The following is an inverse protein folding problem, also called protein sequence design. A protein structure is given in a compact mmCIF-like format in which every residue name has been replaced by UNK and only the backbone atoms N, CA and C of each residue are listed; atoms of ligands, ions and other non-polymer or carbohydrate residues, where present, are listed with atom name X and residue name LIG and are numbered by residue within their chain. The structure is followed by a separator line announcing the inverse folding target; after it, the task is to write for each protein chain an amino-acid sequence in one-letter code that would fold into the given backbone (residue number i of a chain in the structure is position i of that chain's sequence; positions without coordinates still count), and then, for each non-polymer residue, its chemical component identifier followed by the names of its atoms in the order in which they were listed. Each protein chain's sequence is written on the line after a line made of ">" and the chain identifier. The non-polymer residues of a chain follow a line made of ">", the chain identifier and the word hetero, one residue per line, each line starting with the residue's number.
data_IF_494179668796
#
_entry.id   IF_494179668796
#
_cell.length_a   1.000
_cell.length_b   1.000
_cell.length_c   1.000
_cell.angle_alpha   90.00
_cell.angle_beta   90.00
_cell.angle_gamma   90.00
#
_symmetry.space_group_name_H-M   'P 1'
#
loop_
_entity.id
_entity.type
_entity.pdbx_description
1 polymer ?
#
# COMPACT_ATOMS: atom_id res chain seq x y z
N UNK A 1 23.51 -6.88 18.00
CA UNK A 1 23.22 -7.10 16.70
C UNK A 1 22.14 -6.63 16.03
N UNK A 2 22.59 -6.32 14.63
CA UNK A 2 22.03 -5.01 13.78
C UNK A 2 20.73 -5.94 12.93
N UNK A 3 19.59 -5.35 12.71
CA UNK A 3 18.79 -6.20 12.23
C UNK A 3 17.98 -5.09 11.25
N UNK A 4 18.40 -5.63 9.99
CA UNK A 4 17.74 -5.01 8.45
C UNK A 4 16.18 -5.40 7.92
N UNK A 5 15.61 -4.73 7.72
CA UNK A 5 13.99 -5.49 6.96
C UNK A 5 13.56 -4.65 5.98
N UNK A 6 13.76 -4.87 5.28
CA UNK A 6 12.68 -4.14 3.62
C UNK A 6 11.49 -4.89 2.98
N UNK A 7 10.83 -3.80 3.41
CA UNK A 7 9.13 -3.95 3.13
C UNK A 7 8.51 -3.33 2.04
N UNK A 8 8.59 -3.78 0.86
CA UNK A 8 7.70 -2.69 -0.37
C UNK A 8 7.23 -2.27 -0.47
N UNK A 9 6.95 -1.21 -1.02
CA UNK A 9 5.55 -0.28 -1.15
C UNK A 9 4.44 -1.40 -2.06
N UNK A 10 3.00 -0.40 -1.64
CA UNK A 10 2.08 -1.06 -2.77
C UNK A 10 1.26 0.00 -2.62
N UNK A 11 0.57 -0.69 -4.10
CA UNK A 11 -0.42 0.36 -5.26
C UNK A 11 -1.50 -0.13 -5.57
N UNK A 12 -2.87 0.22 -4.77
CA UNK A 12 -3.73 -0.50 -4.73
C UNK A 12 -4.44 0.05 -6.01
N UNK A 13 -5.22 -0.94 -7.21
CA UNK A 13 -5.49 -0.19 -8.14
C UNK A 13 -7.58 -0.19 -7.85
N UNK A 14 -8.20 -1.35 -6.91
CA UNK A 14 -9.33 -1.87 -6.91
C UNK A 14 -9.52 -1.86 -5.93
N UNK A 15 -10.62 -1.18 -4.52
CA UNK A 15 -10.84 -2.35 -3.55
C UNK A 15 -12.41 -2.05 -3.00
N UNK A 16 -13.18 -2.71 -1.79
CA UNK A 16 -13.71 -2.72 -1.20
C UNK A 16 -13.73 -2.61 -0.24
N UNK A 17 -14.29 -1.78 0.97
CA UNK A 17 -14.17 -1.38 2.18
C UNK A 17 -14.75 -2.70 3.20
N UNK A 18 -14.65 -3.54 4.05
CA UNK A 18 -15.23 -4.52 4.94
C UNK A 18 -14.87 -4.16 6.58
N UNK A 19 -15.87 -3.59 7.34
CA UNK A 19 -15.79 -3.29 8.38
C UNK A 19 -16.00 -4.35 9.46
N UNK A 20 -15.39 -4.35 10.47
CA UNK A 20 -15.94 -5.49 11.49
C UNK A 20 -15.04 -4.46 13.15
N UNK A 21 -15.89 -4.98 14.10
CA UNK A 21 -15.80 -4.63 15.04
C UNK A 21 -14.75 -4.96 15.35
N UNK A 22 -13.92 -6.44 15.54
CA UNK A 22 -13.04 -6.81 15.48
C UNK A 22 -11.67 -6.40 14.78
N UNK A 23 -10.82 -5.44 15.03
CA UNK A 23 -9.37 -4.85 14.38
C UNK A 23 -8.82 -5.46 13.56
N UNK A 24 -8.86 -6.78 13.64
CA UNK A 24 -8.00 -7.99 13.08
C UNK A 24 -9.13 -8.54 11.76
N UNK A 25 -10.29 -8.42 11.85
CA UNK A 25 -11.31 -8.61 10.80
C UNK A 25 -11.83 -7.85 9.99
N UNK A 26 -11.48 -6.18 10.29
CA UNK A 26 -11.73 -5.38 9.36
C UNK A 26 -10.41 -5.14 8.52
N UNK A 27 -10.90 -4.57 7.64
CA UNK A 27 -10.21 -4.24 6.77
C UNK A 27 -10.41 -4.12 4.66
N UNK A 28 -9.85 -4.80 4.01
CA UNK A 28 -10.47 -4.47 2.59
C UNK A 28 -10.66 -5.47 1.33
N UNK A 29 -11.08 -5.99 0.76
CA UNK A 29 -10.74 -6.76 -0.48
C UNK A 29 -10.34 -5.72 -1.95
N UNK A 30 -9.74 -6.82 -2.66
CA UNK A 30 -9.37 -6.08 -4.01
C UNK A 30 -8.01 -6.10 -4.39
N UNK A 31 -7.44 -5.67 -5.35
CA UNK A 31 -6.37 -6.00 -5.84
C UNK A 31 -5.46 -4.69 -6.17
N UNK A 32 -4.13 -4.86 -5.63
CA UNK A 32 -2.87 -4.09 -5.96
C UNK A 32 -2.11 -4.94 -6.45
N UNK A 33 -0.16 -3.79 -6.85
CA UNK A 33 0.61 -4.70 -7.03
C UNK A 33 1.84 -4.28 -6.30
N UNK A 34 2.87 -5.15 -5.24
CA UNK A 34 3.81 -4.48 -4.94
C UNK A 34 5.04 -4.01 -6.11
N UNK A 35 5.42 -3.05 -5.64
CA UNK A 35 6.94 -2.16 -5.93
C UNK A 35 8.09 -2.63 -5.57
N UNK A 36 9.54 -2.37 -6.27
CA UNK A 36 10.77 -2.43 -5.79
C UNK A 36 11.48 -1.60 -4.55
N UNK A 37 10.59 -0.39 -4.59
CA UNK A 37 11.16 0.75 -3.65
C UNK A 37 9.63 0.31 -2.46
N UNK A 38 10.50 1.10 -0.99
CA UNK A 38 9.53 0.72 -0.23
C UNK A 38 10.04 1.66 0.97
N UNK A 39 10.04 0.74 2.21
CA UNK A 39 10.56 0.87 3.51
C UNK A 39 11.69 0.09 4.13
N UNK A 40 12.89 0.67 4.15
CA UNK A 40 14.13 -0.32 4.94
C UNK A 40 13.97 0.22 6.25
N UNK A 41 14.18 -0.63 7.29
CA UNK A 41 13.88 -0.23 8.52
C UNK A 41 15.12 -1.28 9.18
N UNK A 42 16.21 -0.38 9.84
CA UNK A 42 17.23 -0.97 10.77
C UNK A 42 16.79 -0.92 12.22
N UNK A 43 17.35 -1.76 12.43
CA UNK A 43 17.51 -1.69 14.16
C UNK A 43 19.32 -1.97 14.64
N UNK A 44 19.05 -1.49 16.02
CA UNK A 44 20.30 -1.28 16.28
C UNK A 44 20.09 -0.88 17.70
N UNK A 45 21.33 -1.60 18.60
CA UNK A 45 21.74 -1.42 20.07
C UNK A 45 22.00 -0.04 20.29
N UNK A 46 21.24 0.47 21.44
CA UNK A 46 21.39 2.10 21.92
C UNK A 46 21.28 2.46 23.34
N UNK A 47 21.47 3.28 23.78
CA UNK A 47 21.79 2.97 25.36
C UNK A 47 20.44 4.00 25.92
N UNK A 48 19.48 4.51 24.84
CA UNK A 48 18.50 5.03 24.82
C UNK A 48 17.68 4.51 23.54
N UNK A 49 16.16 5.12 23.54
CA UNK A 49 15.28 4.99 22.72
C UNK A 49 15.32 6.24 21.69
N UNK A 50 15.85 5.75 20.11
CA UNK A 50 16.21 6.92 19.27
C UNK A 50 15.46 6.80 17.89
N UNK A 51 14.77 7.34 17.15
CA UNK A 51 14.35 7.18 16.22
C UNK A 51 14.72 8.65 15.36
N UNK A 52 14.78 7.93 13.95
CA UNK A 52 15.59 8.54 12.83
C UNK A 52 14.74 7.81 12.21
N UNK A 53 13.98 8.74 10.85
CA UNK A 53 13.17 8.69 9.49
C UNK A 53 13.56 9.89 8.52
N UNK A 54 13.92 9.50 7.38
CA UNK A 54 14.55 9.98 6.74
C UNK A 54 13.57 10.99 6.43
N UNK A 55 11.98 10.73 6.44
CA UNK A 55 10.79 11.80 5.62
C UNK A 55 9.23 11.24 6.85
N UNK A 56 8.71 12.40 7.01
CA UNK A 56 7.52 12.28 8.08
C UNK A 56 7.67 12.31 9.18
N UNK A 57 6.91 11.49 9.69
CA UNK A 57 6.62 11.90 11.45
C UNK A 57 6.82 10.26 12.24
N UNK A 58 6.43 9.88 13.43
CA UNK A 58 7.28 8.87 14.12
C UNK A 58 6.08 8.45 14.48
N UNK A 59 4.42 8.45 14.13
CA UNK A 59 3.23 8.23 14.39
C UNK A 59 2.96 7.12 14.30
N UNK A 60 3.46 6.12 13.27
CA UNK A 60 3.29 4.54 13.13
C UNK A 60 4.28 4.00 13.63
N UNK A 61 5.91 4.44 13.96
CA UNK A 61 6.76 4.12 14.89
C UNK A 61 5.99 3.61 16.05
N UNK A 62 5.45 4.87 16.65
CA UNK A 62 4.92 5.05 18.08
C UNK A 62 4.20 4.34 18.44
N UNK A 63 3.14 4.43 17.48
CA UNK A 63 2.02 3.05 17.63
C UNK A 63 1.99 1.36 17.62
N UNK A 64 3.60 1.25 16.89
CA UNK A 64 3.79 0.20 16.88
C UNK A 64 5.28 -0.14 18.36
N UNK A 65 5.41 0.27 18.50
CA UNK A 65 6.62 0.39 19.94
C UNK A 65 5.28 0.21 20.90
N UNK A 66 3.87 1.23 21.11
CA UNK A 66 2.81 1.07 22.09
C UNK A 66 2.03 -0.51 21.72
N UNK A 67 1.65 -0.42 20.82
CA UNK A 67 1.36 -2.42 20.56
C UNK A 67 2.16 -3.77 21.19
N UNK A 68 3.48 -3.22 20.98
CA UNK A 68 4.18 -4.15 21.18
C UNK A 68 4.78 -3.94 22.88
N UNK A 69 4.15 -2.75 23.64
CA UNK A 69 4.75 -2.33 24.63
C UNK A 69 6.50 -2.51 24.99
N UNK A 70 7.03 -1.91 24.09
CA UNK A 70 8.60 -1.51 23.87
C UNK A 70 8.57 -0.25 24.45
N UNK A 71 9.55 0.13 25.73
CA UNK A 71 10.16 0.73 26.41
C UNK A 71 12.00 0.70 26.50
N UNK A 72 11.98 -0.03 25.66
CA UNK A 72 13.64 -0.76 26.59
C UNK A 72 14.46 0.03 25.21
N UNK A 73 16.01 0.32 25.74
CA UNK A 73 16.73 1.08 24.19
C UNK A 73 17.21 0.52 23.31
N UNK A 74 16.58 1.25 22.02
CA UNK A 74 16.98 0.77 20.76
C UNK A 74 16.77 1.99 19.79
N UNK A 75 17.85 1.76 18.83
CA UNK A 75 17.76 2.93 17.89
C UNK A 75 16.88 1.78 16.79
N UNK A 76 16.09 3.07 16.02
CA UNK A 76 15.18 2.86 14.88
C UNK A 76 15.68 3.66 13.86
N UNK A 77 16.00 3.33 12.44
CA UNK A 77 16.08 4.08 11.77
C UNK A 77 14.99 3.43 10.66
N UNK A 78 14.68 4.61 9.84
CA UNK A 78 13.82 3.95 8.76
C UNK A 78 14.65 5.34 7.36
N UNK A 79 14.48 4.22 6.48
CA UNK A 79 14.63 4.49 4.51
C UNK A 79 13.56 4.75 4.25
N UNK A 80 12.50 5.68 3.84
CA UNK A 80 11.43 5.44 2.99
C UNK A 80 11.27 6.05 1.42
N UNK A 81 11.77 5.28 0.81
CA UNK A 81 12.04 5.14 -0.52
C UNK A 81 10.59 5.76 -1.55
N UNK A 82 9.63 6.10 -0.65
CA UNK A 82 8.45 6.30 -1.47
C UNK A 82 7.91 7.70 -1.44
N UNK A 83 7.50 8.60 -1.97
CA UNK A 83 6.05 9.30 -0.93
C UNK A 83 5.24 8.99 -0.37
N UNK A 84 5.00 9.65 0.74
CA UNK A 84 4.48 9.39 2.06
C UNK A 84 3.17 9.86 1.59
N UNK A 85 1.87 9.53 2.20
CA UNK A 85 0.56 9.65 1.72
C UNK A 85 0.32 9.99 0.12
N UNK A 86 0.83 9.13 -0.51
CA UNK A 86 0.80 9.17 -2.03
C UNK A 86 0.11 7.70 -2.58
N UNK A 87 -0.24 7.05 -1.78
CA UNK A 87 -0.91 5.63 -2.31
C UNK A 87 0.19 4.57 -2.52
N UNK A 88 0.77 4.87 -1.87
CA UNK A 88 2.29 3.67 -2.12
C UNK A 88 2.02 2.83 -0.56
N UNK A 89 1.07 2.67 0.28
CA UNK A 89 1.22 2.04 1.53
C UNK A 89 2.52 2.05 2.24
N UNK A 90 3.02 2.99 2.42
CA UNK A 90 4.42 3.46 2.89
C UNK A 90 4.31 3.24 4.62
N UNK A 91 3.07 4.18 5.23
CA UNK A 91 2.76 3.55 6.31
C UNK A 91 2.55 1.72 6.79
N UNK A 92 1.95 1.03 5.81
CA UNK A 92 1.88 -0.09 6.14
C UNK A 92 3.65 -0.78 5.49
N UNK A 93 4.17 -0.41 5.00
CA UNK A 93 5.42 -0.74 4.95
C UNK A 93 6.36 -0.41 6.07
N UNK A 94 6.17 0.54 6.54
CA UNK A 94 7.01 1.22 7.76
C UNK A 94 6.41 0.62 9.23
N UNK A 95 5.19 -0.24 9.30
CA UNK A 95 4.61 -0.59 10.33
C UNK A 95 5.44 -2.10 10.32
N UNK A 96 5.29 -2.92 9.54
CA UNK A 96 5.50 -3.74 9.16
C UNK A 96 6.91 -4.19 9.10
N UNK A 97 7.78 -3.56 8.71
CA UNK A 97 9.11 -3.71 8.03
C UNK A 97 9.65 -3.34 10.16
N UNK A 98 9.47 -3.14 10.85
CA UNK A 98 9.30 -2.24 12.40
C UNK A 98 8.85 -3.57 13.11
N UNK A 99 7.55 -3.99 13.01
CA UNK A 99 7.47 -5.18 13.84
C UNK A 99 8.35 -6.75 13.84
N UNK A 100 8.47 -6.81 12.60
CA UNK A 100 9.46 -7.65 11.90
C UNK A 100 10.37 -7.33 12.52
N UNK A 101 11.59 -6.35 12.54
CA UNK A 101 12.84 -5.63 13.06
C UNK A 101 13.12 -5.80 14.61
N UNK A 102 12.13 -5.19 15.17
CA UNK A 102 11.96 -5.53 16.50
C UNK A 102 11.27 -6.89 17.46
N UNK A 103 10.57 -7.82 16.66
CA UNK A 103 10.50 -9.44 17.28
C UNK A 103 12.07 -9.65 17.07
N UNK A 104 12.81 -10.00 15.80
CA UNK A 104 14.33 -10.76 15.62
C UNK A 104 15.27 -9.99 16.50
N UNK A 105 15.22 -8.78 16.33
CA UNK A 105 16.02 -7.89 17.51
C UNK A 105 15.88 -8.21 18.88
N UNK A 106 14.74 -8.36 19.78
CA UNK A 106 14.15 -8.38 21.29
C UNK A 106 13.95 -9.86 21.38
N UNK A 107 14.07 -10.74 20.17
CA UNK A 107 13.51 -12.34 20.31
C UNK A 107 12.23 -12.42 21.06
N UNK A 108 11.56 -11.63 20.48
CA UNK A 108 10.10 -12.02 20.87
C UNK A 108 9.38 -12.93 20.52
N UNK A 109 9.59 -14.01 19.49
CA UNK A 109 9.16 -15.21 19.15
C UNK A 109 8.45 -15.42 18.26
N UNK A 110 7.72 -13.81 17.76
CA UNK A 110 6.35 -14.17 17.34
C UNK A 110 6.76 -14.89 15.22
N UNK A 111 5.80 -15.07 14.95
CA UNK A 111 5.92 -15.39 13.70
C UNK A 111 5.38 -14.79 12.63
N UNK A 112 5.69 -14.58 11.22
CA UNK A 112 5.58 -13.70 10.27
C UNK A 112 3.95 -13.26 10.55
N UNK A 113 2.94 -13.86 10.50
CA UNK A 113 1.78 -13.46 10.76
C UNK A 113 1.29 -12.84 11.70
N UNK A 114 1.97 -12.80 12.88
CA UNK A 114 1.62 -12.13 14.15
C UNK A 114 2.42 -10.59 14.08
N UNK A 115 4.01 -10.51 13.40
CA UNK A 115 4.09 -9.36 12.88
C UNK A 115 3.09 -8.63 12.29
N UNK A 116 2.64 -9.05 10.75
CA UNK A 116 1.53 -8.78 10.59
C UNK A 116 0.45 -8.38 11.18
N UNK A 117 -0.03 -8.92 11.40
CA UNK A 117 -1.42 -8.67 12.76
C UNK A 117 -0.88 -7.18 13.59
N UNK A 118 0.60 -7.14 14.26
CA UNK A 118 0.57 -6.16 14.85
C UNK A 118 0.43 -4.98 14.11
N UNK A 119 1.15 -5.13 12.94
CA UNK A 119 1.14 -4.37 11.99
C UNK A 119 0.05 -2.93 11.51
N UNK A 120 -0.82 -4.35 11.09
CA UNK A 120 -2.08 -4.22 10.44
C UNK A 120 -3.46 -3.38 11.77
N UNK A 121 -3.02 -4.05 13.13
CA UNK A 121 -3.33 -3.48 14.35
C UNK A 121 -3.06 -1.77 14.13
N UNK A 122 -1.94 -1.37 14.29
CA UNK A 122 -1.23 0.20 14.12
C UNK A 122 -2.09 0.72 12.76
N UNK A 123 -1.85 0.09 11.81
CA UNK A 123 -2.84 0.73 10.61
C UNK A 123 -4.21 1.28 11.07
N UNK A 124 -5.00 0.26 11.37
CA UNK A 124 -6.94 0.22 11.81
C UNK A 124 -6.56 1.17 13.55
N UNK A 125 -5.79 1.27 13.89
CA UNK A 125 -5.70 2.15 15.31
C UNK A 125 -5.51 3.69 14.50
N UNK A 126 -4.72 4.01 13.24
CA UNK A 126 -4.62 5.22 12.86
C UNK A 126 -5.31 5.53 12.08
N UNK A 127 -6.02 4.43 11.27
CA UNK A 127 -6.71 4.90 10.54
C UNK A 127 -6.51 5.20 8.54
N UNK A 128 -4.91 4.93 8.45
CA UNK A 128 -4.02 5.10 7.61
C UNK A 128 -4.12 4.14 6.63
N UNK A 129 -4.58 2.85 6.76
CA UNK A 129 -4.84 1.79 6.16
C UNK A 129 -5.52 0.51 6.33
N UNK A 130 -6.09 -0.37 5.44
CA UNK A 130 -7.03 -1.02 5.42
C UNK A 130 -6.72 -2.34 5.18
N UNK A 131 -5.68 -2.58 4.40
CA UNK A 131 -5.16 -3.91 3.52
C UNK A 131 -3.84 -3.99 3.27
N UNK A 132 -3.12 -3.02 2.73
CA UNK A 132 -1.35 -2.73 2.58
C UNK A 132 -0.54 -3.59 3.28
N UNK A 133 -1.05 -4.23 4.51
CA UNK A 133 0.31 -5.03 5.03
C UNK A 133 0.18 -6.69 4.52
N UNK A 134 -0.86 -7.27 4.54
CA UNK A 134 -1.45 -8.05 4.31
C UNK A 134 -1.18 -8.23 3.06
N UNK A 135 -1.14 -7.22 1.66
CA UNK A 135 -1.13 -7.32 0.29
C UNK A 135 0.61 -7.21 0.63
N UNK A 136 1.09 -6.75 1.22
CA UNK A 136 3.03 -6.78 0.97
C UNK A 136 3.32 -8.06 1.60
N UNK A 137 2.78 -8.78 2.08
CA UNK A 137 3.29 -9.78 2.50
C UNK A 137 3.04 -11.38 1.12
N UNK A 138 2.42 -10.86 0.14
CA UNK A 138 2.41 -10.80 -1.11
C UNK A 138 3.23 -11.12 -2.17
N UNK A 139 3.30 -11.28 -3.17
CA UNK A 139 4.25 -11.20 -4.00
C UNK A 139 3.50 -10.94 -5.76
N UNK A 140 4.10 -9.74 -6.35
CA UNK A 140 3.28 -9.21 -8.04
C UNK A 140 2.54 -8.70 -7.41
N UNK A 141 1.23 -8.66 -8.60
CA UNK A 141 0.02 -8.27 -8.59
C UNK A 141 -0.66 -8.99 -7.39
N UNK A 142 -1.38 -8.61 -5.99
CA UNK A 142 -1.74 -9.64 -5.19
C UNK A 142 -3.54 -8.90 -4.97
N UNK A 143 -4.14 -10.18 -5.35
CA UNK A 143 -5.73 -10.00 -4.67
C UNK A 143 -5.87 -10.06 -3.32
N UNK A 144 -6.36 -9.17 -2.74
CA UNK A 144 -7.39 -9.74 -1.07
C UNK A 144 -8.82 -9.82 -1.49
N UNK A 145 -8.92 -11.53 -1.07
CA UNK A 145 -10.09 -11.63 -1.51
C UNK A 145 -10.65 -11.97 -0.35
N UNK A 146 -10.37 -11.77 1.02
CA UNK A 146 -10.85 -11.77 2.31
C UNK A 146 -10.27 -10.32 2.90
N UNK A 147 -10.72 -9.83 3.47
CA UNK A 147 -10.25 -8.85 4.14
C UNK A 147 -9.84 -9.26 5.56
N UNK A 148 -9.02 -8.64 6.44
CA UNK A 148 -8.56 -8.62 7.44
C UNK A 148 -7.19 -8.57 7.58
N UNK A 149 -6.63 -8.80 9.08
CA UNK A 149 -5.12 -8.76 9.16
C UNK A 149 -4.30 -10.56 8.87
N UNK A 150 -3.26 -10.54 8.35
CA UNK A 150 -2.27 -12.05 8.03
C UNK A 150 -2.56 -12.96 9.01
N UNK A 151 -2.87 -14.42 8.20
CA UNK A 151 -3.83 -15.27 9.13
C UNK A 151 -4.99 -15.22 9.27
N UNK A 152 -5.83 -13.84 9.19
CA UNK A 152 -7.35 -13.63 9.14
C UNK A 152 -7.92 -13.44 7.36
N UNK A 153 -7.20 -12.39 7.07
CA UNK A 153 -7.60 -12.67 5.88
C UNK A 153 -6.67 -13.42 5.07
N UNK A 154 -7.22 -13.12 3.19
CA UNK A 154 -6.86 -13.98 2.15
C UNK A 154 -6.27 -13.11 1.13
N UNK A 155 -5.03 -13.66 0.62
CA UNK A 155 -4.23 -13.04 -0.65
C UNK A 155 -3.99 -14.32 -1.94
N UNK A 156 -3.88 -13.66 -2.58
CA UNK A 156 -3.90 -14.54 -3.96
C UNK A 156 -2.99 -13.56 -4.69
N UNK A 157 -1.47 -14.41 -4.93
CA UNK A 157 -0.92 -13.77 -5.80
C UNK A 157 -0.53 -13.94 -7.50
N UNK A 158 -1.15 -12.68 -8.18
CA UNK A 158 -0.85 -13.13 -10.14
C UNK A 158 0.08 -12.67 -10.52
N UNK A 159 0.81 -13.34 -11.73
CA UNK A 159 1.66 -12.31 -12.49
C UNK A 159 2.98 -12.61 -11.98
N UNK A 160 3.74 -12.78 -12.64
CA UNK A 160 5.27 -13.40 -12.36
C UNK A 160 6.18 -12.24 -13.49
N UNK A 161 5.49 -11.28 -14.67
CA UNK A 161 6.08 -10.82 -14.98
C UNK A 161 6.77 -9.46 -14.87
N UNK A 162 7.67 -9.00 -15.08
CA UNK A 162 8.68 -7.94 -14.81
C UNK A 162 8.02 -7.03 -15.36
N UNK A 163 7.36 -5.90 -14.75
CA UNK A 163 6.78 -4.82 -14.68
C UNK A 163 7.68 -3.29 -14.69
N UNK A 164 7.37 -2.50 -15.77
CA UNK A 164 8.50 -1.26 -15.16
C UNK A 164 7.15 -0.36 -15.15
N UNK A 165 7.15 0.46 -13.57
CA UNK A 165 6.21 1.32 -13.49
C UNK A 165 6.83 2.67 -13.21
N UNK A 166 6.26 3.39 -14.12
CA UNK A 166 6.55 5.00 -13.81
C UNK A 166 5.36 5.30 -13.07
N UNK A 167 5.90 6.87 -12.21
CA UNK A 167 5.11 7.05 -11.28
C UNK A 167 4.51 8.27 -11.42
N UNK A 168 3.88 9.13 -10.77
CA UNK A 168 3.80 10.79 -11.01
C UNK A 168 2.89 10.95 -10.04
N UNK A 169 3.14 11.70 -8.40
CA UNK A 169 2.28 12.27 -7.61
C UNK A 169 2.27 13.42 -7.60
N UNK A 170 0.31 13.71 -7.24
CA UNK A 170 0.35 15.50 -7.90
C UNK A 170 0.43 15.85 -6.30
N UNK A 171 -0.07 14.82 -4.94
CA UNK A 171 0.15 14.83 -3.83
C UNK A 171 -0.02 14.51 -2.98
N UNK A 172 -0.59 14.61 -1.97
CA UNK A 172 -0.85 13.69 -0.67
C UNK A 172 -2.41 13.23 -1.03
N UNK A 173 -2.94 11.92 -0.12
CA UNK A 173 -4.17 11.71 -0.52
C UNK A 173 -4.58 11.58 1.37
N UNK A 174 -5.49 12.11 1.37
CA UNK A 174 -6.09 11.70 2.64
C UNK A 174 -7.09 10.99 2.90
N UNK A 175 -6.43 9.61 2.79
CA UNK A 175 -7.39 8.33 2.80
C UNK A 175 -8.29 8.57 3.98
N UNK A 176 -7.88 8.84 4.98
CA UNK A 176 -8.92 8.82 6.41
C UNK A 176 -9.79 9.83 6.26
N UNK A 177 -9.97 10.65 5.29
CA UNK A 177 -11.46 11.20 5.06
C UNK A 177 -12.26 10.68 4.07
N UNK A 178 -11.81 9.89 3.43
CA UNK A 178 -12.25 9.26 2.17
C UNK A 178 -12.96 7.99 2.84
N UNK A 179 -12.31 7.10 3.72
CA UNK A 179 -13.15 5.60 4.58
C UNK A 179 -13.61 6.18 5.61
N UNK A 180 -13.89 7.60 5.95
CA UNK A 180 -14.82 7.97 7.00
C UNK A 180 -16.16 8.16 6.40
N UNK A 181 -16.22 8.77 5.41
CA UNK A 181 -17.32 9.32 4.56
C UNK A 181 -18.32 8.35 4.29
N UNK A 182 -19.43 8.26 4.77
CA UNK A 182 -20.22 7.16 4.19
C UNK A 182 -21.13 6.68 3.02
N UNK A 183 -20.97 7.92 2.21
CA UNK A 183 -21.79 7.54 0.68
C UNK A 183 -20.40 7.48 -0.08
N UNK A 184 -19.01 7.80 0.01
CA UNK A 184 -18.03 7.29 -0.73
C UNK A 184 -17.69 6.15 -0.41
N UNK A 185 -17.82 5.40 0.85
CA UNK A 185 -17.53 4.19 1.22
C UNK A 185 -18.46 3.46 0.53
N UNK A 186 -19.45 3.70 0.55
CA UNK A 186 -21.11 2.87 -0.37
C UNK A 186 -20.11 2.87 -1.64
N UNK A 187 -20.04 3.68 -2.61
CA UNK A 187 -19.51 4.33 -3.83
C UNK A 187 -18.41 3.00 -4.24
N UNK A 188 -16.94 2.91 -3.05
CA UNK A 188 -16.19 2.47 -3.30
C UNK A 188 -16.75 1.12 -3.02
N UNK A 189 -17.05 0.47 -2.14
CA UNK A 189 -17.30 -0.69 -1.80
C UNK A 189 -18.01 -1.69 -2.93
N UNK A 190 -19.35 -0.87 -3.59
CA UNK A 190 -19.99 -1.25 -4.69
C UNK A 190 -18.79 -1.19 -6.39
N UNK A 191 -18.22 -0.52 -6.03
CA UNK A 191 -17.26 -0.42 -7.17
C UNK A 191 -16.42 -1.70 -6.93
N UNK A 192 -15.68 -1.77 -5.99
CA UNK A 192 -14.62 -2.42 -5.82
C UNK A 192 -15.01 -3.98 -5.79
N UNK A 193 -15.95 -4.12 -5.33
CA UNK A 193 -16.86 -5.55 -5.01
C UNK A 193 -16.88 -5.87 -6.85
N UNK A 194 -17.27 -5.66 -7.17
CA UNK A 194 -17.71 -5.69 -8.65
C UNK A 194 -16.60 -6.19 -9.30
N UNK A 195 -15.49 -4.83 -9.55
CA UNK A 195 -14.44 -5.10 -10.15
C UNK A 195 -13.39 -6.58 -9.73
N UNK A 196 -13.61 -6.81 -8.18
CA UNK A 196 -12.36 -7.55 -7.54
C UNK A 196 -13.58 -9.38 -8.20
N UNK A 197 -14.61 -9.31 -8.08
CA UNK A 197 -15.42 -10.31 -8.73
C UNK A 197 -14.88 -10.92 -10.10
N UNK A 198 -15.30 -9.69 -10.86
CA UNK A 198 -14.56 -9.77 -12.51
C UNK A 198 -13.51 -9.80 -12.84
N UNK A 199 -12.49 -9.76 -11.61
CA UNK A 199 -10.56 -9.68 -11.63
C UNK A 199 -10.42 -11.29 -11.31
N UNK A 200 -11.54 -11.99 -10.77
CA UNK A 200 -11.36 -13.39 -10.00
C UNK A 200 -11.59 -14.50 -11.35
N UNK A 201 -12.67 -14.10 -12.42
CA UNK A 201 -12.68 -14.72 -13.21
C UNK A 201 -11.45 -14.30 -14.39
N UNK A 202 -11.08 -13.77 -14.61
CA UNK A 202 -10.03 -13.44 -15.62
C UNK A 202 -8.72 -12.59 -15.06
N UNK A 203 -8.21 -12.76 -14.65
CA UNK A 203 -6.49 -12.33 -13.44
C UNK A 203 -5.61 -12.24 -14.49
N UNK A 204 -5.34 -10.89 -15.04
CA UNK A 204 -4.28 -10.20 -15.60
C UNK A 204 -3.69 -9.18 -15.84
N UNK A 205 -2.67 -9.08 -15.88
CA UNK A 205 -1.94 -7.18 -16.19
C UNK A 205 -3.53 -6.48 -16.61
N UNK A 206 -3.34 -6.89 -17.42
CA UNK A 206 -4.33 -5.65 -18.57
C UNK A 206 -5.70 -5.47 -17.77
N UNK A 207 -6.32 -6.36 -17.30
CA UNK A 207 -7.59 -6.24 -16.59
C UNK A 207 -7.43 -6.00 -15.34
N UNK A 208 -6.01 -5.68 -14.53
CA UNK A 208 -5.73 -5.35 -13.47
C UNK A 208 -5.82 -3.89 -13.87
N UNK A 209 -4.97 -3.23 -14.80
CA UNK A 209 -5.21 -1.95 -15.08
C UNK A 209 -6.32 -1.16 -16.07
N UNK A 210 -6.86 -1.94 -16.35
CA UNK A 210 -8.25 -1.55 -17.09
C UNK A 210 -9.45 -1.16 -15.97
N UNK A 211 -9.31 -2.44 -15.04
CA UNK A 211 -10.27 -2.27 -13.63
C UNK A 211 -10.13 -1.12 -12.68
N UNK A 212 -8.19 -1.17 -12.64
CA UNK A 212 -8.53 0.27 -11.55
C UNK A 212 -8.56 1.49 -12.29
N UNK A 213 -8.73 1.58 -13.55
CA UNK A 213 -8.88 3.14 -14.60
C UNK A 213 -10.41 2.85 -14.55
N UNK A 214 -11.33 1.72 -14.46
CA UNK A 214 -12.76 2.06 -14.53
C UNK A 214 -12.85 2.15 -12.80
N UNK A 215 -12.20 1.73 -11.81
CA UNK A 215 -12.73 2.06 -10.22
C UNK A 215 -12.51 3.27 -10.14
N UNK A 216 -11.08 4.43 -10.62
CA UNK A 216 -11.15 5.76 -10.37
C UNK A 216 -12.17 6.26 -11.28
N UNK A 217 -12.91 6.16 -11.91
CA UNK A 217 -13.33 6.70 -12.66
C UNK A 217 -14.98 6.70 -11.90
N UNK A 218 -15.53 5.63 -11.78
CA UNK A 218 -16.65 5.53 -10.66
C UNK A 218 -16.64 5.89 -9.76
N UNK A 219 -16.16 6.04 -8.91
CA UNK A 219 -15.18 6.20 -7.81
C UNK A 219 -14.97 7.47 -7.23
N UNK A 220 -14.83 9.27 -8.61
CA UNK A 220 -14.67 9.97 -8.64
C UNK A 220 -13.39 10.72 -7.85
N UNK A 221 -12.38 8.94 -7.83
CA UNK A 221 -11.21 9.58 -7.31
C UNK A 221 -9.72 9.56 -8.37
N UNK A 222 -10.54 9.76 -9.29
CA UNK A 222 -9.18 10.39 -10.41
C UNK A 222 -9.66 12.45 -10.50
N UNK A 223 -8.80 12.56 -10.23
CA UNK A 223 -8.28 14.20 -10.90
C UNK A 223 -8.52 14.67 -12.25
N UNK A 224 -8.29 15.94 -12.30
CA UNK A 224 -8.51 16.30 -13.90
C UNK A 224 -7.31 16.26 -14.37
N UNK A 225 -6.13 16.59 -13.51
CA UNK A 225 -5.01 16.67 -13.60
C UNK A 225 -4.06 15.10 -13.92
N UNK A 226 -4.68 14.31 -13.36
CA UNK A 226 -4.88 12.61 -13.66
C UNK A 226 -5.07 12.38 -15.01
N UNK A 227 -6.39 12.62 -15.16
CA UNK A 227 -7.43 12.69 -16.22
C UNK A 227 -6.40 13.05 -17.66
N UNK A 228 -5.91 14.49 -17.34
CA UNK A 228 -5.37 14.62 -18.80
C UNK A 228 -4.07 14.17 -18.94
N UNK A 229 -3.32 13.77 -17.88
CA UNK A 229 -2.40 13.17 -18.19
C UNK A 229 -2.29 11.99 -18.98
N UNK A 230 -3.15 10.85 -18.78
CA UNK A 230 -3.95 9.99 -18.92
C UNK A 230 -4.44 9.87 -20.45
N UNK A 231 -5.17 10.88 -20.43
CA UNK A 231 -5.35 11.38 -22.00
C UNK A 231 -4.27 11.40 -23.07
N UNK A 232 -3.01 12.50 -22.48
CA UNK A 232 -2.23 12.67 -23.04
C UNK A 232 -1.38 11.00 -23.62
N UNK A 233 -1.01 10.54 -22.53
CA UNK A 233 -0.32 9.19 -22.65
C UNK A 233 -1.33 8.33 -23.93
N UNK A 234 -2.57 7.77 -23.50
CA UNK A 234 -3.21 7.46 -24.57
C UNK A 234 -3.43 7.27 -26.20
N UNK A 235 -2.98 9.19 -25.97
CA UNK A 235 -3.01 9.53 -27.67
C UNK A 235 -1.91 8.85 -28.44
N UNK A 236 -0.65 8.83 -27.82
CA UNK A 236 0.52 8.30 -28.69
C UNK A 236 0.81 6.34 -28.31
N UNK A 237 0.31 6.25 -27.35
CA UNK A 237 0.48 4.59 -26.71
C UNK A 237 -0.81 3.97 -26.26
N UNK A 238 -1.69 3.22 -26.60
CA UNK A 238 -3.06 3.15 -26.39
C UNK A 238 -3.44 1.77 -24.86
N UNK A 239 -2.18 1.76 -24.47
CA UNK A 239 -1.53 0.65 -23.32
C UNK A 239 -1.38 1.21 -22.05
N UNK A 240 -1.31 2.15 -21.88
CA UNK A 240 -1.30 2.94 -20.47
C UNK A 240 -2.70 3.30 -19.45
N UNK A 241 -2.71 2.93 -18.61
CA UNK A 241 -3.93 2.65 -18.05
C UNK A 241 -3.64 2.67 -16.41
N UNK A 242 -4.16 3.46 -15.64
CA UNK A 242 -4.50 3.59 -13.85
C UNK A 242 -4.39 4.92 -13.64
N UNK A 243 -5.14 5.18 -12.44
CA UNK A 243 -5.12 6.36 -11.74
C UNK A 243 -5.71 6.11 -10.68
N UNK A 244 -5.43 6.17 -8.76
CA UNK A 244 -6.30 6.00 -8.15
C UNK A 244 -5.57 7.52 -7.09
N UNK A 245 -6.44 8.12 -7.11
CA UNK A 245 -6.55 9.50 -6.40
C UNK A 245 -8.29 10.57 -6.44
N UNK A 246 -7.59 11.53 -5.51
CA UNK A 246 -8.99 12.19 -4.78
C UNK A 246 -8.20 13.29 -5.49
N UNK A 247 -9.60 14.14 -5.69
CA UNK A 247 -9.35 15.99 -6.37
C UNK A 247 -8.41 16.69 -5.86
N UNK A 248 -7.22 16.89 -5.87
CA UNK A 248 -6.38 17.29 -5.64
C UNK A 248 -4.83 16.49 -5.44
N UNK A 249 -5.03 15.37 -5.53
CA UNK A 249 -3.84 14.74 -5.22
C UNK A 249 -3.65 13.24 -5.72
N UNK A 250 -3.16 12.63 -6.55
CA UNK A 250 -2.95 11.67 -7.14
C UNK A 250 -1.63 10.59 -7.73
N UNK A 251 -1.38 10.03 -7.71
CA UNK A 251 -0.48 9.30 -8.42
C UNK A 251 -1.06 8.19 -10.00
N UNK A 252 -0.35 8.54 -10.89
CA UNK A 252 -0.54 7.32 -11.78
C UNK A 252 0.45 7.07 -11.86
N UNK A 253 -0.32 5.41 -12.34
CA UNK A 253 0.56 4.21 -12.47
C UNK A 253 0.67 3.46 -14.06
N UNK A 254 1.53 4.15 -14.47
CA UNK A 254 1.48 3.55 -15.83
C UNK A 254 2.63 2.17 -16.03
N UNK A 255 2.25 1.35 -16.60
CA UNK A 255 2.63 -0.11 -16.50
C UNK A 255 2.92 0.21 -18.34
N UNK A 256 3.96 -0.34 -18.96
CA UNK A 256 4.33 -0.20 -20.30
C UNK A 256 5.47 -1.63 -20.33
N UNK A 257 4.96 -2.33 -21.96
CA UNK A 257 5.82 -4.03 -22.11
C UNK A 257 7.06 -2.93 -22.82
N UNK A 258 8.63 -3.50 -23.03
CA UNK A 258 9.82 -2.88 -23.14
C UNK A 258 10.11 -2.11 -23.89
N UNK A 259 9.46 -1.74 -24.71
CA UNK A 259 9.68 -1.12 -25.73
C UNK A 259 9.27 0.67 -25.52
N UNK A 260 9.90 1.04 -24.36
CA UNK A 260 9.90 2.66 -24.50
C UNK A 260 11.04 3.28 -25.25
N UNK A 261 10.22 4.73 -25.87
CA UNK A 261 11.36 5.68 -26.69
C UNK A 261 12.19 6.27 -25.35
N UNK A 262 13.47 6.76 -26.25
CA UNK A 262 14.91 6.96 -25.47
C UNK A 262 14.82 8.37 -24.64
N UNK A 263 13.38 8.80 -24.98
CA UNK A 263 13.41 10.34 -24.72
C UNK A 263 12.89 10.75 -23.04
N UNK A 264 12.42 9.86 -22.08
CA UNK A 264 11.79 10.19 -21.32
C UNK A 264 13.17 10.13 -19.94
N UNK A 265 13.42 11.32 -19.49
CA UNK A 265 14.50 11.28 -18.40
C UNK A 265 13.64 11.92 -17.59
N UNK A 266 12.80 11.14 -16.36
CA UNK A 266 12.66 11.97 -15.10
C UNK A 266 13.86 12.59 -14.28
N UNK A 267 13.60 14.23 -14.54
CA UNK A 267 14.20 14.81 -13.13
C UNK A 267 13.34 14.95 -12.00
#
# INVERSE_FOLDING_TARGET
>A
MDISVFVPGHITGFFNIENNVNPLKNGSCGAGFLVNRGVLTDISSSDTLEIEVNHGDYIVINEVLKILNIEKPVKITQDIQLPIGAGFGTSASSALGLAIGLNEFFNLGYNLEKCGQIAHRAEINLGSGLGDVIAQMGRGVVLRTKAGAPGIGEIKSFVNEKLVVATKTFGEIDTASIIQDPDYKKIISDAGLELKNRFLENPSIGNFLDFSFEFSKKTNLMSDEVSELIDYFNKDSPSISSGIGKPNNCNIVGAKSPNFPPSFNPT
#
